data_IF_989081296892
#
_entry.id   IF_989081296892
#
_cell.length_a   1.000
_cell.length_b   1.000
_cell.length_c   1.000
_cell.angle_alpha   90.00
_cell.angle_beta   90.00
_cell.angle_gamma   90.00
#
_symmetry.space_group_name_H-M   'P 1'
#
loop_
_entity.id
_entity.type
_entity.pdbx_description
1 polymer ?
#
# COMPACT_ATOMS: atom_id res chain seq x y z
N UNK A 1 10.11 6.36 5.60
CA UNK A 1 9.49 6.43 4.76
C UNK A 1 9.41 7.93 3.41
N UNK A 2 9.68 8.02 3.43
CA UNK A 2 9.93 9.61 2.57
C UNK A 2 8.80 10.39 2.53
N UNK A 3 7.55 9.83 1.86
CA UNK A 3 5.92 10.05 1.76
C UNK A 3 5.58 10.76 3.15
N UNK A 4 5.69 9.64 4.56
CA UNK A 4 5.01 10.16 5.75
C UNK A 4 6.29 10.93 6.24
N UNK A 5 6.97 11.21 6.11
CA UNK A 5 8.18 11.88 6.71
C UNK A 5 7.73 13.54 5.96
N UNK A 6 7.28 13.39 4.93
CA UNK A 6 7.38 14.92 4.36
C UNK A 6 5.32 14.94 4.79
N UNK A 7 5.04 14.73 5.72
CA UNK A 7 3.78 14.68 6.09
C UNK A 7 2.54 14.10 4.80
N UNK A 8 2.92 13.44 4.22
CA UNK A 8 1.78 12.88 3.59
C UNK A 8 1.68 11.37 3.57
N UNK A 9 0.16 11.28 3.64
CA UNK A 9 -0.56 9.63 3.73
C UNK A 9 -0.96 9.11 2.61
N UNK A 10 -0.20 7.29 2.94
CA UNK A 10 -0.29 6.52 1.36
C UNK A 10 -0.45 5.66 2.32
N UNK A 11 -1.39 4.41 1.00
CA UNK A 11 -1.73 2.90 1.12
C UNK A 11 -1.19 2.66 0.03
N UNK A 12 -0.99 1.22 0.59
CA UNK A 12 -1.00 0.21 -0.85
C UNK A 12 -1.81 -0.64 -1.15
N UNK A 13 -2.23 -0.40 -2.29
CA UNK A 13 -3.36 -1.96 -2.52
C UNK A 13 -3.46 -2.22 -4.05
N UNK A 14 -3.46 -3.89 -3.28
CA UNK A 14 -2.95 -4.85 -4.47
C UNK A 14 -4.41 -5.52 -4.57
N UNK A 15 -5.97 -4.71 -3.96
CA UNK A 15 -7.10 -5.13 -3.75
C UNK A 15 -7.81 -4.69 -5.62
N UNK A 16 -7.43 -4.71 -6.38
CA UNK A 16 -7.42 -4.63 -8.19
C UNK A 16 -7.66 -5.67 -8.96
N UNK A 17 -8.78 -5.79 -10.29
CA UNK A 17 -8.29 -6.08 -11.25
C UNK A 17 -7.34 -5.96 -11.87
N UNK A 18 -5.98 -6.33 -12.35
CA UNK A 18 -5.20 -6.16 -12.92
C UNK A 18 -5.17 -6.09 -13.98
N UNK A 19 -5.77 -7.02 -14.87
CA UNK A 19 -6.04 -6.81 -16.50
C UNK A 19 -7.02 -5.47 -16.94
N UNK A 20 -7.29 -5.16 -16.02
CA UNK A 20 -8.29 -4.12 -16.12
C UNK A 20 -7.68 -2.51 -16.08
N UNK A 21 -6.68 -2.93 -15.45
CA UNK A 21 -5.78 -1.66 -14.40
C UNK A 21 -4.74 -1.40 -15.75
N UNK A 22 -4.35 -2.39 -16.62
CA UNK A 22 -2.80 -2.60 -17.35
C UNK A 22 -3.77 -1.83 -18.64
N UNK A 23 -5.11 -2.63 -19.38
CA UNK A 23 -5.87 -1.96 -20.21
C UNK A 23 -6.24 -0.50 -20.30
N UNK A 24 -6.52 0.09 -18.83
CA UNK A 24 -6.93 1.38 -18.93
C UNK A 24 -5.55 2.33 -19.37
N UNK A 25 -4.63 2.20 -18.39
CA UNK A 25 -3.42 2.79 -18.96
C UNK A 25 -2.64 2.56 -19.88
N UNK A 26 -3.08 1.57 -21.12
CA UNK A 26 -2.29 1.45 -22.27
C UNK A 26 -0.82 0.84 -21.60
N UNK A 27 -1.10 0.06 -20.75
CA UNK A 27 0.90 -0.48 -20.64
C UNK A 27 1.13 -1.53 -21.58
N UNK A 28 2.74 -0.99 -21.81
CA UNK A 28 3.33 -2.35 -22.98
C UNK A 28 3.54 -3.31 -22.53
N UNK A 29 3.52 -4.36 -23.25
CA UNK A 29 3.87 -5.56 -22.94
C UNK A 29 4.61 -6.43 -22.32
N UNK A 30 5.70 -4.94 -22.41
CA UNK A 30 6.84 -5.90 -20.90
C UNK A 30 7.13 -5.11 -19.70
N UNK A 31 5.49 -4.41 -19.03
CA UNK A 31 5.46 -3.79 -18.07
C UNK A 31 4.13 -4.38 -17.61
N UNK A 32 3.72 -4.07 -15.88
CA UNK A 32 2.87 -4.90 -15.56
C UNK A 32 2.26 -3.76 -14.13
N UNK A 33 1.21 -3.52 -14.08
CA UNK A 33 0.66 -2.80 -12.89
C UNK A 33 0.76 -3.84 -11.55
N UNK A 34 1.53 -3.51 -10.77
CA UNK A 34 2.25 -4.51 -9.09
C UNK A 34 0.91 -3.64 -8.39
N UNK A 35 0.94 -2.55 -7.64
CA UNK A 35 0.28 -1.50 -6.81
C UNK A 35 -0.08 -0.77 -7.29
N UNK A 36 -0.84 -0.04 -6.75
CA UNK A 36 -1.50 1.47 -6.43
C UNK A 36 -1.68 1.86 -5.31
N UNK A 37 -0.72 3.29 -5.02
CA UNK A 37 -0.23 4.09 -4.33
C UNK A 37 -0.81 5.52 -4.28
N UNK A 38 -2.59 5.40 -3.87
CA UNK A 38 -3.12 6.46 -3.47
C UNK A 38 -2.25 7.26 -2.39
N UNK A 39 -1.95 8.33 -2.46
CA UNK A 39 -1.36 9.39 -1.99
C UNK A 39 -1.65 11.04 -1.53
N UNK A 40 -1.56 11.43 -0.90
CA UNK A 40 -2.29 12.57 0.24
C UNK A 40 -2.35 13.21 1.15
N UNK A 41 -3.33 13.92 1.92
CA UNK A 41 -3.82 13.83 2.88
C UNK A 41 -4.98 13.65 3.40
N UNK A 42 -5.22 12.03 4.78
CA UNK A 42 -6.11 11.90 4.83
C UNK A 42 -6.85 12.86 5.11
N UNK A 43 -8.51 12.63 4.84
CA UNK A 43 -9.35 13.21 5.76
C UNK A 43 -9.86 13.23 6.76
N UNK A 44 -10.94 14.23 7.09
CA UNK A 44 -11.17 13.93 8.80
C UNK A 44 -11.66 12.71 9.07
N UNK A 45 -12.52 12.22 8.07
CA UNK A 45 -13.19 10.93 8.10
C UNK A 45 -12.43 9.80 7.98
N UNK A 46 -11.51 9.93 7.62
CA UNK A 46 -10.41 8.55 7.48
C UNK A 46 -10.06 7.80 8.61
N UNK A 47 -10.45 6.60 8.36
CA UNK A 47 -9.83 5.88 9.49
C UNK A 47 -8.98 4.76 8.89
N UNK A 48 -7.79 3.69 9.36
CA UNK A 48 -7.18 3.23 9.09
C UNK A 48 -7.98 1.90 9.22
N UNK A 49 -7.68 0.67 8.19
CA UNK A 49 -8.12 -0.82 8.40
C UNK A 49 -8.50 -1.09 10.04
N UNK A 50 -8.87 -2.09 10.53
CA UNK A 50 -9.31 -3.08 11.48
C UNK A 50 -7.65 -3.52 11.83
N UNK A 51 -6.83 -3.84 11.01
CA UNK A 51 -5.96 -4.73 10.95
C UNK A 51 -4.59 -3.58 11.37
N UNK A 52 -4.57 -2.39 11.08
CA UNK A 52 -3.67 -1.40 10.85
C UNK A 52 -2.74 -1.90 12.05
N UNK A 53 -3.39 -1.75 13.59
CA UNK A 53 -2.50 -1.69 14.25
C UNK A 53 -2.05 -2.91 14.70
N UNK A 54 -2.39 -4.35 14.33
CA UNK A 54 -2.40 -5.43 14.41
C UNK A 54 -0.82 -6.01 14.33
N UNK A 55 -0.16 -6.44 14.90
CA UNK A 55 1.40 -6.88 14.76
C UNK A 55 1.51 -8.67 15.76
N UNK A 56 2.31 -9.24 14.97
CA UNK A 56 2.76 -9.99 15.89
C UNK A 56 4.03 -9.80 16.90
N UNK A 57 4.00 -10.05 18.44
CA UNK A 57 5.22 -9.79 18.62
C UNK A 57 6.64 -10.36 18.34
N UNK A 58 7.28 -9.60 18.58
CA UNK A 58 8.89 -9.34 17.88
C UNK A 58 9.30 -10.74 17.76
N UNK A 59 9.41 -11.59 18.89
CA UNK A 59 9.51 -13.43 19.08
C UNK A 59 8.66 -14.69 18.19
N UNK A 60 8.28 -13.92 17.67
CA UNK A 60 7.37 -14.77 16.03
C UNK A 60 8.17 -14.41 14.92
N UNK A 61 8.49 -13.59 14.92
CA UNK A 61 9.80 -13.15 13.81
C UNK A 61 11.27 -13.30 13.64
N UNK A 62 11.85 -13.22 15.22
CA UNK A 62 13.33 -13.00 15.36
C UNK A 62 13.50 -14.18 16.32
N UNK A 63 15.08 -14.50 16.14
CA UNK A 63 15.83 -15.69 16.78
C UNK A 63 17.27 -15.61 16.92
N UNK A 64 17.13 -14.77 18.69
CA UNK A 64 19.06 -14.89 18.92
C UNK A 64 19.63 -15.92 18.53
N UNK A 65 20.59 -15.50 17.26
CA UNK A 65 21.53 -16.77 17.07
C UNK A 65 23.14 -16.53 18.29
#
# INVERSE_FOLDING_TARGET
>A
LEAWDLGIGYVWVRGYEKRVLDEVFDLPSNLESVALLPIGYPSEKARPAPLHARKYPIEHFVEEL
#
